data_IF_570442464291
#
_entry.id   IF_570442464291
#
_cell.length_a   1.000
_cell.length_b   1.000
_cell.length_c   1.000
_cell.angle_alpha   90.00
_cell.angle_beta   90.00
_cell.angle_gamma   90.00
#
_symmetry.space_group_name_H-M   'P 1'
#
loop_
_entity.id
_entity.type
_entity.pdbx_description
1 polymer ?
#
# COMPACT_ATOMS: atom_id res chain seq x y z
N UNK A 1 -8.75 -3.58 -12.07
CA UNK A 1 -7.50 -4.16 -11.02
C UNK A 1 -6.50 -3.19 -10.95
N UNK A 2 -6.65 -3.05 -9.65
CA UNK A 2 -5.09 -1.85 -8.87
C UNK A 2 -4.29 -2.62 -7.66
N UNK A 3 -3.32 -2.71 -7.56
CA UNK A 3 -2.51 -2.83 -6.11
C UNK A 3 -2.27 -2.21 -5.19
N UNK A 4 -2.91 -2.00 -3.86
CA UNK A 4 -2.64 -1.74 -2.63
C UNK A 4 -1.18 -2.15 -2.00
N UNK A 5 -0.79 -0.77 -1.45
CA UNK A 5 0.33 -1.12 -0.80
C UNK A 5 0.30 -0.08 0.28
N UNK A 6 1.42 -0.03 1.62
CA UNK A 6 1.31 0.51 2.95
C UNK A 6 2.42 1.65 2.38
N UNK A 7 2.24 2.25 1.86
CA UNK A 7 3.37 2.98 1.17
C UNK A 7 4.02 3.31 0.03
N UNK A 8 4.94 4.47 -0.73
CA UNK A 8 5.14 3.95 -2.10
C UNK A 8 6.59 3.72 -2.00
N UNK A 9 7.28 2.60 -1.13
CA UNK A 9 8.42 2.22 -0.95
C UNK A 9 8.32 0.80 -1.84
N UNK A 10 7.29 0.08 -1.42
CA UNK A 10 7.14 -1.49 -2.30
C UNK A 10 7.45 -0.81 -3.90
N UNK A 11 6.56 -0.47 -4.38
CA UNK A 11 6.44 -0.01 -6.03
C UNK A 11 6.88 0.94 -6.43
N UNK A 12 7.40 1.90 -5.83
CA UNK A 12 8.40 3.01 -6.34
C UNK A 12 9.74 2.62 -5.82
N UNK A 13 10.18 2.17 -5.17
CA UNK A 13 11.75 2.10 -4.76
C UNK A 13 11.95 0.72 -4.95
N UNK A 14 11.42 -0.38 -4.53
CA UNK A 14 12.01 -1.80 -4.44
C UNK A 14 12.34 -2.65 -5.64
N UNK A 15 10.52 -2.67 -6.47
CA UNK A 15 10.21 -2.94 -7.30
C UNK A 15 11.29 -2.29 -8.54
N UNK A 16 11.39 -0.98 -9.45
CA UNK A 16 12.58 -0.99 -9.94
C UNK A 16 14.05 -0.84 -9.99
N UNK A 17 14.15 -1.00 -8.75
CA UNK A 17 15.66 -1.57 -8.19
C UNK A 17 15.56 -3.37 -8.31
N UNK A 18 14.80 -3.54 -8.35
CA UNK A 18 14.84 -5.42 -8.22
C UNK A 18 14.55 -5.44 -9.55
N UNK A 19 13.56 -5.21 -10.43
CA UNK A 19 13.63 -5.22 -12.23
C UNK A 19 14.93 -5.31 -12.63
N UNK A 20 15.81 -4.25 -12.31
CA UNK A 20 17.46 -3.70 -12.55
C UNK A 20 17.86 -4.47 -12.39
N UNK A 21 18.02 -4.89 -10.65
CA UNK A 21 18.94 -6.01 -10.77
C UNK A 21 18.38 -7.56 -11.47
N UNK A 22 17.44 -7.73 -12.12
CA UNK A 22 17.27 -9.20 -12.68
C UNK A 22 17.11 -9.04 -14.21
N UNK A 23 17.60 -7.87 -14.36
CA UNK A 23 17.28 -7.53 -16.07
C UNK A 23 15.75 -7.39 -16.54
N UNK A 24 14.97 -7.47 -16.02
CA UNK A 24 13.40 -7.68 -16.33
C UNK A 24 12.97 -6.11 -16.32
N UNK A 25 12.01 -5.72 -17.27
CA UNK A 25 11.15 -4.86 -17.28
C UNK A 25 10.16 -4.56 -16.34
N UNK A 26 9.93 -3.73 -15.75
CA UNK A 26 8.81 -3.16 -15.17
C UNK A 26 7.08 -3.60 -15.79
N UNK A 27 6.54 -4.80 -15.12
CA UNK A 27 5.35 -4.85 -15.46
C UNK A 27 4.10 -3.70 -15.68
N UNK A 28 3.12 -3.45 -16.76
CA UNK A 28 2.43 -2.00 -17.08
C UNK A 28 1.53 -2.40 -15.70
N UNK A 29 0.94 -3.25 -15.01
CA UNK A 29 -0.05 -3.50 -14.20
C UNK A 29 0.55 -3.13 -12.71
N UNK A 30 1.91 -3.25 -12.32
CA UNK A 30 2.73 -2.67 -11.59
C UNK A 30 3.15 -0.88 -11.38
N UNK A 31 2.53 -0.78 -12.60
CA UNK A 31 2.64 1.09 -12.19
C UNK A 31 1.91 1.87 -12.12
N UNK A 32 1.13 1.13 -11.56
CA UNK A 32 0.11 2.30 -10.78
C UNK A 32 -0.51 1.65 -9.12
N UNK A 33 -0.31 2.19 -8.77
CA UNK A 33 -0.88 1.81 -7.38
C UNK A 33 -2.34 2.58 -6.27
N UNK A 34 -2.24 2.15 -4.94
CA UNK A 34 -3.38 2.52 -4.39
C UNK A 34 -2.70 2.51 -2.80
N UNK A 35 -1.89 3.76 -2.38
CA UNK A 35 -1.06 3.68 -1.47
C UNK A 35 -2.24 4.15 -0.18
N UNK A 36 -2.71 3.34 0.48
CA UNK A 36 -3.95 2.76 1.62
C UNK A 36 -3.47 3.98 2.66
N UNK A 37 -2.34 4.54 3.36
CA UNK A 37 -2.19 5.90 3.73
C UNK A 37 -2.34 6.77 3.83
N UNK A 38 -2.61 7.04 2.34
CA UNK A 38 -2.86 8.70 1.58
C UNK A 38 -4.73 8.43 1.83
N UNK A 39 -5.09 7.58 0.86
CA UNK A 39 -6.48 7.18 1.15
C UNK A 39 -7.18 7.47 2.80
N UNK A 40 -6.23 6.53 3.36
CA UNK A 40 -6.80 6.85 5.32
C UNK A 40 -6.76 7.67 5.70
N UNK A 41 -5.23 8.77 5.21
CA UNK A 41 -5.11 9.92 5.44
C UNK A 41 -6.66 10.90 4.90
N UNK A 42 -6.81 10.79 4.13
CA UNK A 42 -8.53 11.74 3.10
C UNK A 42 -9.14 11.50 4.14
N UNK A 43 -9.68 9.94 4.11
CA UNK A 43 -11.34 9.52 4.64
C UNK A 43 -11.25 10.13 5.93
N UNK A 44 -10.24 10.08 6.93
CA UNK A 44 -9.83 10.34 8.29
C UNK A 44 -9.81 11.42 8.61
N UNK A 45 -8.99 12.36 7.95
CA UNK A 45 -8.01 13.27 8.28
C UNK A 45 -7.19 13.37 9.55
N UNK A 46 -6.61 11.88 9.43
CA UNK A 46 -5.82 11.31 10.51
C UNK A 46 -4.81 10.53 9.85
N UNK A 47 -3.56 10.73 9.88
CA UNK A 47 -2.49 10.64 9.43
C UNK A 47 -1.43 9.33 10.27
N UNK A 48 -2.09 8.31 9.71
CA UNK A 48 -1.74 6.80 10.67
C UNK A 48 0.29 6.76 10.57
N UNK A 49 0.27 6.06 11.94
CA UNK A 49 1.64 5.48 12.07
C UNK A 49 2.14 4.31 11.24
N UNK A 50 1.51 4.74 9.94
CA UNK A 50 1.84 3.14 8.80
C UNK A 50 0.86 1.96 9.33
N UNK A 51 1.00 0.45 8.99
CA UNK A 51 -0.14 0.04 9.07
C UNK A 51 -0.54 -0.43 10.51
N UNK A 52 0.16 -0.38 11.78
CA UNK A 52 -0.20 -0.61 13.07
C UNK A 52 -1.20 0.63 13.44
N UNK A 53 -0.68 1.66 13.05
CA UNK A 53 -1.77 3.06 13.49
C UNK A 53 -2.47 2.69 12.64
N UNK A 54 -3.36 2.52 11.35
CA UNK A 54 -4.04 2.48 10.87
C UNK A 54 -5.43 0.85 11.47
N UNK A 55 -4.69 0.01 11.77
CA UNK A 55 -5.38 -1.07 12.79
C UNK A 55 -5.51 -0.52 13.95
N UNK A 56 -5.13 0.46 15.10
CA UNK A 56 -5.51 0.91 15.94
C UNK A 56 -6.26 1.36 15.65
N UNK A 57 -6.79 2.72 14.84
CA UNK A 57 -7.99 3.60 14.84
C UNK A 57 -9.08 2.74 14.03
N UNK A 58 -8.62 1.94 14.00
CA UNK A 58 -10.07 0.94 13.17
C UNK A 58 -10.44 -0.15 14.43
N UNK A 59 -9.98 0.08 15.10
CA UNK A 59 -9.91 -1.20 16.42
C UNK A 59 -9.81 -2.41 15.56
N UNK A 60 -9.23 -2.70 15.21
CA UNK A 60 -8.70 -3.94 14.17
C UNK A 60 -7.28 -4.54 14.78
N UNK A 61 -7.57 -5.99 15.62
CA UNK A 61 -6.10 -6.97 16.00
C UNK A 61 -5.60 -7.03 15.39
N UNK A 62 -4.14 -6.66 15.53
CA UNK A 62 -3.25 -7.08 14.58
C UNK A 62 -3.12 -8.72 14.61
N UNK A 63 -3.03 -9.68 13.37
CA UNK A 63 -2.88 -10.88 13.48
C UNK A 63 -1.55 -11.03 12.75
N UNK A 64 -0.79 -12.10 13.44
CA UNK A 64 0.55 -12.74 13.18
C UNK A 64 1.34 -11.44 14.03
N UNK A 65 3.01 -11.73 12.33
CA UNK A 65 4.28 -11.39 12.66
C UNK A 65 4.00 -10.39 12.68
N UNK A 66 4.53 -9.07 13.15
CA UNK A 66 4.86 -7.57 12.67
C UNK A 66 6.33 -7.70 11.57
N UNK A 67 6.20 -7.31 10.77
CA UNK A 67 7.48 -7.39 9.95
C UNK A 67 7.49 -8.82 9.03
N UNK A 68 6.30 -9.64 8.86
CA UNK A 68 6.00 -10.60 7.72
C UNK A 68 4.89 -10.14 6.54
N UNK A 69 5.71 -10.05 5.72
CA UNK A 69 4.93 -10.03 4.49
C UNK A 69 3.55 -10.41 3.87
N UNK A 70 3.64 -11.36 4.15
CA UNK A 70 2.12 -12.31 4.14
C UNK A 70 1.41 -12.07 5.27
N UNK A 71 1.77 -11.76 7.02
CA UNK A 71 1.13 -11.07 7.68
C UNK A 71 0.63 -9.87 7.44
N UNK A 72 1.48 -8.36 6.76
CA UNK A 72 1.46 -7.37 7.45
C UNK A 72 0.37 -7.04 5.42
N UNK A 73 0.13 -8.32 4.93
CA UNK A 73 -0.77 -8.07 3.50
C UNK A 73 -2.03 -8.42 4.06
N UNK A 74 -1.57 -9.56 4.73
CA UNK A 74 -3.37 -9.66 5.46
C UNK A 74 -3.42 -9.23 6.49
N UNK A 75 -3.22 -7.84 7.04
CA UNK A 75 -3.74 -6.56 8.03
C UNK A 75 -3.75 -5.04 6.75
N UNK A 76 -3.37 -5.24 6.09
CA UNK A 76 -3.52 -4.33 4.75
C UNK A 76 -4.48 -4.06 4.19
N UNK A 77 -4.85 -6.00 4.04
CA UNK A 77 -6.53 -6.37 3.38
C UNK A 77 -7.59 -5.95 4.23
N UNK A 78 -6.77 -6.22 5.93
CA UNK A 78 -7.92 -6.28 6.88
C UNK A 78 -8.84 -4.72 6.98
N UNK A 79 -7.43 -3.88 6.70
CA UNK A 79 -7.91 -2.29 6.81
C UNK A 79 -8.58 -1.89 5.65
N UNK A 80 -8.54 -2.37 4.27
CA UNK A 80 -8.82 -1.75 3.23
C UNK A 80 -10.84 -2.76 3.58
N UNK A 81 -10.68 -3.73 4.17
CA UNK A 81 -12.12 -4.18 3.84
C UNK A 81 -13.02 -3.21 4.66
N UNK A 82 -12.25 -2.45 6.28
CA UNK A 82 -13.24 -1.88 6.97
C UNK A 82 -12.98 -0.84 6.54
N UNK A 83 -12.27 0.26 6.17
CA UNK A 83 -12.79 0.89 4.99
C UNK A 83 -13.32 1.29 3.91
N UNK A 84 -13.93 -0.23 3.24
CA UNK A 84 -15.10 -0.30 2.68
C UNK A 84 -16.51 -0.46 3.18
N UNK A 85 -16.37 -1.08 4.22
CA UNK A 85 -17.58 -1.11 4.99
C UNK A 85 -18.22 0.23 5.61
N UNK A 86 -17.51 1.26 5.61
CA UNK A 86 -17.31 2.88 6.13
C UNK A 86 -17.77 3.45 5.31
N UNK A 87 -17.70 2.75 3.83
CA UNK A 87 -18.27 3.96 2.49
C UNK A 87 -16.76 4.20 2.28
N UNK A 88 -15.94 4.16 2.55
CA UNK A 88 -14.57 4.81 2.05
C UNK A 88 -14.30 4.41 0.05
N UNK A 89 -14.17 5.44 -0.99
CA UNK A 89 -13.60 5.13 -2.18
C UNK A 89 -11.98 4.88 -2.38
N UNK A 90 -11.89 4.51 -3.09
CA UNK A 90 -10.28 4.08 -3.45
C UNK A 90 -10.28 4.93 -4.95
N UNK A 91 -9.02 5.21 -4.84
CA UNK A 91 -8.56 5.55 -6.62
C UNK A 91 -7.04 5.40 -6.24
N UNK A 92 -6.94 5.19 -7.78
CA UNK A 92 -5.04 5.20 -7.95
C UNK A 92 -4.68 6.77 -7.03
N UNK A 93 -3.41 6.74 -6.36
CA UNK A 93 -2.75 7.31 -5.29
C UNK A 93 -1.11 7.39 -6.02
N UNK A 94 -0.87 6.17 -6.14
CA UNK A 94 1.11 6.40 -7.16
C UNK A 94 1.20 5.93 -8.63
N UNK A 95 2.37 6.31 -9.04
CA UNK A 95 2.10 5.77 -10.22
C UNK A 95 4.06 5.91 -10.71
N UNK A 96 4.61 5.01 -11.22
CA UNK A 96 5.84 4.92 -11.38
C UNK A 96 6.11 6.32 -12.74
N UNK A 97 6.73 7.48 -12.19
CA UNK A 97 7.68 8.41 -13.46
C UNK A 97 8.86 7.90 -13.99
N UNK A 98 9.00 8.83 -14.96
CA UNK A 98 10.14 8.34 -16.34
C UNK A 98 11.39 8.95 -15.06
N UNK A 99 11.64 9.15 -13.86
CA UNK A 99 12.49 9.48 -12.42
C UNK A 99 12.83 8.21 -12.26
N UNK A 100 11.71 7.27 -11.99
CA UNK A 100 11.87 6.16 -11.21
C UNK A 100 12.78 5.02 -12.02
N UNK A 101 13.15 5.22 -12.90
CA UNK A 101 13.46 4.20 -13.93
C UNK A 101 15.58 4.63 -13.90
N UNK A 102 15.50 5.98 -13.14
CA UNK A 102 17.06 6.15 -13.12
C UNK A 102 17.43 6.16 -11.60
#
# INVERSE_FOLDING_TARGET
IAFVTCGDWDLKSMLPRQCRVSGLQIPAYLKHWINIKQVFTQAFSHRPKGMTGMLNYLGIPLIGRHHSGLDDSVNIAAVLSEMCKRGVTFQITGSLSNADYH
#
